data_IF_981201361672
#
_entry.id   IF_981201361672
#
_cell.length_a   1.000
_cell.length_b   1.000
_cell.length_c   1.000
_cell.angle_alpha   90.00
_cell.angle_beta   90.00
_cell.angle_gamma   90.00
#
_symmetry.space_group_name_H-M   'P 1'
#
loop_
_entity.id
_entity.type
_entity.pdbx_description
1 polymer ?
#
# COMPACT_ATOMS: atom_id res chain seq x y z
N UNK A 1 2.27 -5.42 61.70
CA UNK A 1 0.95 -3.96 61.31
C UNK A 1 1.66 -3.20 60.58
N UNK A 2 0.80 -3.06 59.50
CA UNK A 2 1.57 -2.00 58.12
C UNK A 2 3.07 -1.87 57.84
N UNK A 3 3.02 -2.67 56.40
CA UNK A 3 2.87 -1.42 55.18
C UNK A 3 4.05 -0.54 54.80
N UNK A 4 4.95 -0.52 53.86
CA UNK A 4 4.74 -0.13 52.27
C UNK A 4 5.57 -0.63 51.46
N UNK A 5 5.34 -0.97 50.14
CA UNK A 5 6.34 -1.57 49.35
C UNK A 5 6.51 -0.48 48.18
N UNK A 6 7.71 -0.32 47.52
CA UNK A 6 8.38 0.71 46.95
C UNK A 6 8.12 -0.18 45.74
N UNK A 7 7.50 0.47 44.74
CA UNK A 7 7.31 0.39 42.67
C UNK A 7 8.12 0.77 42.15
N UNK A 8 9.98 0.69 41.69
CA UNK A 8 10.19 1.11 40.95
C UNK A 8 9.66 0.58 39.40
N UNK A 9 9.06 2.30 39.09
CA UNK A 9 8.78 2.04 37.48
C UNK A 9 9.74 1.92 36.40
N UNK A 10 10.57 0.96 35.85
CA UNK A 10 11.37 1.32 35.27
C UNK A 10 10.15 1.12 33.66
N UNK A 11 10.36 2.38 33.59
CA UNK A 11 9.88 2.45 32.06
C UNK A 11 10.75 2.39 30.94
N UNK A 12 10.47 1.62 30.20
CA UNK A 12 11.18 1.23 28.50
C UNK A 12 10.75 1.68 27.73
N UNK A 13 11.67 3.04 27.80
CA UNK A 13 11.52 4.13 26.88
C UNK A 13 12.42 3.71 25.63
N UNK A 14 11.30 2.69 24.84
CA UNK A 14 11.53 2.05 23.58
C UNK A 14 11.90 3.34 22.51
N UNK A 15 12.97 3.67 22.38
CA UNK A 15 13.55 4.59 21.39
C UNK A 15 13.54 3.88 20.32
N UNK A 16 12.84 4.30 19.40
CA UNK A 16 12.36 3.89 18.01
C UNK A 16 13.85 3.98 17.13
N UNK A 17 14.86 3.24 17.05
CA UNK A 17 15.73 3.35 16.03
C UNK A 17 14.65 3.81 14.69
N UNK A 18 15.07 5.18 13.86
CA UNK A 18 14.60 5.92 12.53
C UNK A 18 15.35 5.12 11.11
N UNK A 19 15.33 3.76 11.00
CA UNK A 19 15.87 3.24 9.98
C UNK A 19 15.46 4.17 8.94
N UNK A 20 15.77 4.69 8.27
CA UNK A 20 16.37 5.93 7.02
C UNK A 20 15.74 4.27 5.75
N UNK A 21 15.08 4.62 5.65
CA UNK A 21 14.59 3.54 4.10
C UNK A 21 14.79 4.38 2.99
N UNK A 22 16.20 3.90 2.11
CA UNK A 22 16.71 4.73 0.98
C UNK A 22 16.47 3.41 -0.13
N UNK A 23 16.18 4.45 -1.51
CA UNK A 23 15.38 4.58 -2.23
C UNK A 23 15.98 3.70 -3.10
N UNK A 24 14.95 3.41 -3.96
CA UNK A 24 14.95 2.85 -5.62
C UNK A 24 14.49 3.62 -6.17
N UNK A 25 14.62 3.91 -7.36
CA UNK A 25 14.42 4.76 -8.69
C UNK A 25 14.62 3.86 -9.74
N UNK A 26 13.52 3.13 -10.27
CA UNK A 26 13.46 2.84 -11.15
C UNK A 26 12.94 3.21 -12.35
N UNK A 27 13.47 3.46 -13.84
CA UNK A 27 13.33 3.17 -14.82
C UNK A 27 12.72 1.87 -15.45
N UNK A 28 11.10 1.50 -15.52
CA UNK A 28 11.05 0.45 -16.14
C UNK A 28 10.94 0.08 -17.82
N UNK A 29 11.63 -0.50 -18.17
CA UNK A 29 11.53 -0.81 -19.58
C UNK A 29 9.52 -1.16 -19.95
N UNK A 30 9.03 -0.90 -21.11
CA UNK A 30 8.17 -1.27 -21.39
C UNK A 30 8.12 -2.79 -21.57
N UNK A 31 7.22 -3.66 -21.44
CA UNK A 31 6.86 -5.06 -22.02
C UNK A 31 5.29 -5.23 -22.36
N UNK A 32 5.25 -5.86 -23.71
CA UNK A 32 3.70 -5.64 -23.94
C UNK A 32 2.59 -7.11 -23.83
N UNK A 33 1.73 -6.14 -23.67
CA UNK A 33 0.66 -7.49 -22.62
C UNK A 33 -0.13 -8.02 -24.02
N UNK A 34 -0.48 -9.66 -24.06
CA UNK A 34 -0.79 -10.23 -25.23
C UNK A 34 -2.09 -10.82 -23.97
N UNK A 35 -3.54 -10.46 -24.59
CA UNK A 35 -4.58 -10.57 -24.38
C UNK A 35 -5.11 -11.72 -24.86
N UNK A 36 -6.02 -12.05 -23.58
CA UNK A 36 -6.88 -13.38 -23.80
C UNK A 36 -8.17 -13.22 -23.20
N UNK A 37 -9.52 -13.42 -23.55
CA UNK A 37 -10.85 -13.08 -23.92
C UNK A 37 -11.65 -14.39 -23.00
N UNK A 38 -12.39 -14.15 -21.48
CA UNK A 38 -13.54 -14.76 -21.83
C UNK A 38 -13.94 -15.59 -20.08
N UNK A 39 -14.71 -14.36 -19.40
CA UNK A 39 -15.89 -15.11 -19.11
C UNK A 39 -16.65 -14.24 -17.93
N UNK A 40 -17.88 -13.90 -18.19
CA UNK A 40 -19.26 -13.96 -17.21
C UNK A 40 -19.22 -13.96 -15.48
N UNK A 41 -19.40 -12.38 -15.52
CA UNK A 41 -20.28 -11.95 -14.57
C UNK A 41 -20.60 -12.70 -12.61
N UNK A 42 -19.74 -12.35 -12.46
CA UNK A 42 -19.85 -12.51 -10.84
C UNK A 42 -20.26 -11.44 -9.93
N UNK A 43 -20.85 -10.97 -10.43
CA UNK A 43 -21.71 -9.30 -9.74
C UNK A 43 -22.93 -9.50 -8.72
N UNK A 44 -23.16 -10.65 -8.33
CA UNK A 44 -24.53 -11.52 -7.41
C UNK A 44 -23.82 -11.61 -6.28
N UNK A 45 -22.62 -12.22 -6.10
CA UNK A 45 -21.93 -12.60 -4.94
C UNK A 45 -21.58 -11.98 -3.73
N UNK A 46 -20.78 -10.20 -4.31
CA UNK A 46 -20.13 -9.68 -3.35
C UNK A 46 -20.78 -8.74 -2.40
N UNK A 47 -22.15 -8.82 -3.14
CA UNK A 47 -23.34 -8.16 -2.19
C UNK A 47 -23.96 -9.24 -0.89
N UNK A 48 -23.37 -9.97 -0.94
CA UNK A 48 -24.23 -10.99 0.35
C UNK A 48 -23.17 -10.93 1.18
N UNK A 49 -21.68 -10.96 0.92
CA UNK A 49 -21.03 -10.96 2.23
C UNK A 49 -20.71 -9.82 3.38
N UNK A 50 -21.04 -8.46 2.47
CA UNK A 50 -20.74 -7.06 3.05
C UNK A 50 -22.21 -6.95 4.12
N UNK A 51 -23.45 -7.11 3.86
CA UNK A 51 -24.24 -6.50 3.94
C UNK A 51 -25.59 -7.26 4.75
N UNK A 52 -25.43 -8.22 6.16
CA UNK A 52 -26.64 -8.81 6.52
C UNK A 52 -26.67 -7.50 8.21
N UNK A 53 -27.31 -6.54 7.85
CA UNK A 53 -27.58 -5.83 8.68
C UNK A 53 -28.36 -4.36 8.73
N UNK A 54 -29.82 -4.50 8.66
CA UNK A 54 -30.54 -3.10 9.22
C UNK A 54 -31.24 -2.68 7.74
N UNK A 55 -32.37 -2.64 7.72
CA UNK A 55 -33.42 -1.86 7.36
C UNK A 55 -33.15 -0.17 7.47
N UNK A 56 -33.66 0.50 6.79
CA UNK A 56 -34.66 2.05 6.52
C UNK A 56 -34.83 1.99 4.78
N UNK A 57 -35.89 2.81 4.89
CA UNK A 57 -37.05 2.81 3.86
C UNK A 57 -36.27 4.47 3.40
N UNK A 58 -36.62 4.95 2.19
CA UNK A 58 -37.11 6.51 1.78
C UNK A 58 -36.88 6.56 0.55
N UNK A 59 -37.84 6.03 -0.61
CA UNK A 59 -37.87 6.83 -2.03
C UNK A 59 -36.80 7.29 -2.96
N UNK A 60 -37.17 7.34 -4.08
CA UNK A 60 -37.14 7.37 -5.42
C UNK A 60 -36.47 9.37 -5.57
N UNK A 61 -35.83 9.37 -6.24
CA UNK A 61 -35.78 10.19 -7.57
C UNK A 61 -35.41 10.37 -8.82
N UNK A 62 -35.80 10.14 -9.67
CA UNK A 62 -35.29 10.26 -11.05
C UNK A 62 -34.58 11.12 -11.50
N UNK A 63 -33.20 11.35 -12.25
CA UNK A 63 -32.91 11.94 -13.18
C UNK A 63 -31.44 11.13 -14.55
N UNK A 64 -32.31 10.90 -15.62
CA UNK A 64 -31.79 10.47 -16.68
C UNK A 64 -30.78 11.81 -17.40
N UNK A 65 -29.56 11.43 -16.97
CA UNK A 65 -28.26 11.59 -17.42
C UNK A 65 -27.16 10.58 -17.78
N UNK A 66 -26.88 11.06 -19.62
CA UNK A 66 -25.99 9.78 -19.80
C UNK A 66 -24.12 9.84 -19.10
N UNK A 67 -24.17 9.90 -17.67
CA UNK A 67 -22.86 9.46 -17.36
C UNK A 67 -22.15 8.37 -17.72
N UNK A 68 -21.32 8.65 -18.23
CA UNK A 68 -20.24 7.41 -18.26
C UNK A 68 -19.85 6.87 -16.84
N UNK A 69 -20.35 5.81 -16.47
CA UNK A 69 -20.61 4.95 -15.42
C UNK A 69 -18.69 4.54 -15.37
N UNK A 70 -17.98 5.46 -15.04
CA UNK A 70 -16.71 4.31 -14.89
C UNK A 70 -16.48 4.04 -13.90
N UNK A 71 -16.45 2.38 -14.07
CA UNK A 71 -17.10 1.49 -13.14
C UNK A 71 -15.38 1.48 -12.35
N UNK A 72 -15.62 1.79 -10.72
CA UNK A 72 -14.52 2.04 -9.94
C UNK A 72 -13.78 0.80 -10.12
N UNK A 73 -12.10 0.89 -10.90
CA UNK A 73 -11.72 -0.52 -11.22
C UNK A 73 -11.36 -1.50 -9.82
N UNK A 74 -11.68 -2.28 -9.43
CA UNK A 74 -11.47 -3.47 -8.40
C UNK A 74 -10.27 -2.71 -7.40
N UNK A 75 -9.40 -3.05 -7.59
CA UNK A 75 -7.90 -2.20 -7.07
C UNK A 75 -8.55 -1.08 -6.90
N UNK A 76 -9.03 0.04 -7.16
CA UNK A 76 -9.68 1.52 -6.13
C UNK A 76 -10.30 0.67 -4.73
N UNK A 77 -11.23 -0.09 -4.85
CA UNK A 77 -11.78 -0.68 -4.04
C UNK A 77 -11.32 -1.71 -2.65
N UNK A 78 -10.34 -2.30 -3.49
CA UNK A 78 -9.09 -2.79 -2.02
C UNK A 78 -8.93 -1.71 -1.28
N UNK A 79 -7.91 -0.90 -2.52
CA UNK A 79 -7.57 0.78 -1.34
C UNK A 79 -8.25 1.66 -0.54
N UNK A 80 -10.35 1.59 -1.04
CA UNK A 80 -10.70 1.76 -0.14
C UNK A 80 -11.13 1.16 1.17
N UNK A 81 -11.40 -0.16 0.79
CA UNK A 81 -11.39 -1.22 1.65
C UNK A 81 -10.27 -1.49 2.84
N UNK A 82 -8.82 -1.17 2.26
CA UNK A 82 -7.67 -1.11 3.53
C UNK A 82 -7.40 0.10 3.67
N UNK A 83 -7.93 1.03 3.56
CA UNK A 83 -7.49 2.10 3.97
C UNK A 83 -8.65 2.61 5.17
N UNK A 84 -9.81 2.32 4.85
CA UNK A 84 -10.28 2.68 5.70
C UNK A 84 -10.66 1.60 7.42
N UNK A 85 -9.78 0.44 7.47
CA UNK A 85 -9.45 -0.25 8.20
C UNK A 85 -8.16 -0.14 8.78
N UNK A 86 -7.29 0.72 7.78
CA UNK A 86 -5.81 1.11 8.84
C UNK A 86 -6.01 2.35 9.04
N UNK A 87 -7.36 3.22 8.57
CA UNK A 87 -7.16 4.69 8.69
C UNK A 87 -6.20 5.65 7.53
N UNK A 88 -5.64 5.10 6.57
CA UNK A 88 -5.38 5.74 5.27
C UNK A 88 -6.06 6.27 4.43
N UNK A 89 -5.96 7.13 3.37
CA UNK A 89 -6.90 7.91 2.90
C UNK A 89 -6.75 6.57 1.75
N UNK A 90 -7.98 6.38 0.85
CA UNK A 90 -7.48 6.04 -0.31
C UNK A 90 -6.83 6.30 -1.17
N UNK A 91 -7.13 7.47 -1.79
CA UNK A 91 -6.32 8.29 -2.82
C UNK A 91 -4.21 8.22 -2.76
N UNK A 92 -4.17 8.18 -1.29
CA UNK A 92 -2.85 7.98 -1.06
C UNK A 92 -2.34 6.39 -1.39
N UNK A 93 -2.93 5.28 -1.09
CA UNK A 93 -2.43 3.97 -1.35
C UNK A 93 -2.82 4.25 -2.98
N UNK A 94 -3.57 4.09 -3.32
CA UNK A 94 -3.85 4.81 -4.95
C UNK A 94 -2.79 5.28 -5.45
N UNK A 95 -2.09 6.30 -5.13
CA UNK A 95 -1.08 7.52 -5.51
C UNK A 95 0.37 6.40 -5.56
N UNK A 96 0.68 5.85 -4.03
CA UNK A 96 1.67 4.89 -3.89
C UNK A 96 1.89 3.73 -5.07
N UNK A 97 -0.03 3.27 -5.15
CA UNK A 97 0.50 2.08 -5.95
C UNK A 97 1.12 2.45 -7.38
N UNK A 98 0.31 3.41 -8.03
CA UNK A 98 0.53 4.32 -9.40
C UNK A 98 1.92 4.68 -9.06
N UNK A 99 2.41 5.25 -8.39
CA UNK A 99 3.86 5.47 -8.57
C UNK A 99 4.94 4.51 -8.82
N UNK A 100 4.73 3.37 -7.65
CA UNK A 100 5.51 2.27 -7.29
C UNK A 100 5.59 1.18 -8.58
N UNK A 101 4.26 0.87 -8.87
CA UNK A 101 3.98 -0.28 -10.08
C UNK A 101 2.63 -0.02 -10.66
N UNK A 102 2.88 0.74 -11.41
CA UNK A 102 1.75 1.59 -12.78
C UNK A 102 0.85 0.32 -13.13
N UNK A 103 1.59 -0.61 -14.16
CA UNK A 103 1.00 -1.87 -14.43
C UNK A 103 0.06 -2.49 -13.33
N UNK A 104 -0.08 -2.25 -11.95
CA UNK A 104 -1.01 -2.76 -11.73
C UNK A 104 -2.75 -2.36 -11.76
N UNK A 105 -2.56 -0.83 -12.32
CA UNK A 105 -3.67 -0.57 -12.95
C UNK A 105 -4.22 -1.36 -14.27
N UNK A 106 -3.73 -1.83 -15.00
CA UNK A 106 -3.92 -2.59 -16.00
C UNK A 106 -4.23 -3.90 -15.90
N UNK A 107 -4.86 -4.27 -14.28
CA UNK A 107 -5.29 -5.35 -14.18
C UNK A 107 -6.96 -5.59 -14.21
N UNK A 108 -7.55 -6.58 -14.46
CA UNK A 108 -8.83 -6.88 -14.56
C UNK A 108 -9.49 -7.03 -13.42
N UNK A 109 -10.29 -6.56 -13.39
CA UNK A 109 -11.08 -6.87 -12.47
C UNK A 109 -11.10 -8.62 -11.80
N UNK A 110 -10.99 -9.51 -12.53
CA UNK A 110 -10.93 -10.59 -12.40
C UNK A 110 -9.28 -10.90 -11.84
N UNK A 111 -8.38 -10.42 -12.21
CA UNK A 111 -7.26 -10.47 -12.05
C UNK A 111 -6.90 -9.44 -10.47
N UNK A 112 -7.63 -8.88 -10.35
CA UNK A 112 -7.33 -8.01 -9.14
C UNK A 112 -7.84 -8.71 -7.99
N UNK A 113 -9.10 -9.59 -8.18
CA UNK A 113 -9.84 -10.72 -7.55
C UNK A 113 -8.81 -11.74 -7.27
N UNK A 114 -8.26 -12.15 -8.33
CA UNK A 114 -7.61 -13.28 -8.09
C UNK A 114 -5.89 -13.56 -7.03
N UNK A 115 -5.79 -12.14 -7.89
CA UNK A 115 -4.44 -12.00 -7.02
C UNK A 115 -4.38 -11.00 -5.22
N UNK A 116 -5.28 -10.78 -4.79
CA UNK A 116 -6.09 -10.93 -3.54
C UNK A 116 -6.81 -11.32 -2.72
N UNK A 117 -6.74 -12.95 -3.32
CA UNK A 117 -6.89 -13.87 -2.62
C UNK A 117 -5.89 -14.75 -1.66
N UNK A 118 -6.03 -15.33 -0.78
CA UNK A 118 -5.22 -15.94 0.56
C UNK A 118 -3.91 -16.45 -0.63
N UNK A 119 -2.42 -16.90 -0.61
CA UNK A 119 -1.80 -17.51 -0.92
C UNK A 119 -1.73 -17.83 -2.46
N UNK A 120 -2.53 -16.35 -3.14
CA UNK A 120 -2.30 -16.31 -4.43
C UNK A 120 -1.14 -14.70 -4.54
N UNK A 121 -0.74 -14.67 -5.68
CA UNK A 121 0.35 -14.32 -6.20
C UNK A 121 0.54 -13.22 -7.56
N UNK A 122 0.94 -12.13 -7.55
CA UNK A 122 1.14 -11.16 -8.97
C UNK A 122 2.43 -12.39 -9.73
N UNK A 123 2.09 -12.54 -11.20
CA UNK A 123 3.12 -13.71 -11.78
C UNK A 123 4.10 -12.61 -11.73
N UNK A 124 5.51 -13.19 -11.57
CA UNK A 124 6.60 -12.71 -11.94
C UNK A 124 6.98 -11.48 -10.58
N UNK A 125 6.43 -11.89 -9.48
CA UNK A 125 6.61 -10.91 -8.76
C UNK A 125 7.92 -11.16 -7.91
N UNK A 126 8.94 -10.45 -7.88
CA UNK A 126 10.28 -11.17 -7.38
C UNK A 126 11.15 -10.00 -6.72
N UNK A 127 11.64 -9.43 -6.05
CA UNK A 127 12.47 -8.90 -5.44
C UNK A 127 13.23 -7.88 -6.65
N UNK A 128 13.36 -6.37 -6.45
CA UNK A 128 14.33 -5.73 -7.60
C UNK A 128 15.45 -5.57 -7.07
N UNK A 129 16.35 -4.65 -7.69
CA UNK A 129 17.84 -4.61 -7.48
C UNK A 129 17.86 -3.90 -5.67
N UNK A 130 17.01 -3.63 -5.62
CA UNK A 130 16.98 -2.89 -4.15
C UNK A 130 15.80 -3.43 -3.21
N UNK A 131 15.51 -4.28 -3.29
CA UNK A 131 14.81 -5.30 -2.42
C UNK A 131 13.43 -5.07 -2.24
N UNK A 132 12.48 -4.03 -3.55
CA UNK A 132 11.30 -3.87 -3.44
C UNK A 132 10.52 -5.34 -3.84
N UNK A 133 9.47 -5.44 -3.87
CA UNK A 133 8.59 -6.27 -4.59
C UNK A 133 7.26 -6.01 -4.28
N UNK A 134 6.25 -6.30 -5.22
CA UNK A 134 5.09 -6.23 -5.40
C UNK A 134 4.20 -4.83 -5.29
N UNK A 135 3.30 -4.70 -5.73
CA UNK A 135 2.59 -3.70 -6.46
C UNK A 135 3.11 -2.43 -5.54
N UNK A 136 2.82 -2.51 -4.24
CA UNK A 136 3.20 -1.65 -3.16
C UNK A 136 5.02 -1.15 -3.25
N UNK A 137 5.90 -2.08 -3.89
CA UNK A 137 7.08 -1.95 -3.60
C UNK A 137 7.87 -2.26 -2.30
N UNK A 138 7.29 -2.91 -1.63
CA UNK A 138 7.54 -2.88 0.25
C UNK A 138 8.91 -3.82 0.06
N UNK A 139 9.86 -3.38 0.63
CA UNK A 139 11.46 -3.60 0.61
C UNK A 139 11.41 -4.75 1.61
N UNK A 140 12.39 -6.15 1.31
CA UNK A 140 11.75 -7.66 1.42
C UNK A 140 13.53 -7.88 2.47
N UNK A 141 14.60 -7.38 2.91
CA UNK A 141 15.22 -7.52 2.95
C UNK A 141 16.73 -8.04 1.99
N UNK A 142 16.27 -8.82 0.95
CA UNK A 142 16.86 -9.52 0.00
C UNK A 142 16.94 -8.29 -1.62
N UNK A 143 18.19 -8.64 -2.24
CA UNK A 143 18.22 -8.28 -3.46
C UNK A 143 17.61 -9.73 -4.71
N UNK A 144 17.56 -9.37 -5.96
CA UNK A 144 16.58 -10.06 -7.07
C UNK A 144 17.96 -11.57 -6.97
N UNK A 145 18.85 -11.31 -6.16
CA UNK A 145 20.09 -12.44 -5.89
C UNK A 145 20.27 -13.32 -4.97
N UNK A 146 19.22 -12.73 -3.64
CA UNK A 146 19.47 -13.18 -2.79
C UNK A 146 20.20 -12.79 -1.45
N UNK A 147 20.55 -11.59 -2.10
CA UNK A 147 21.83 -10.90 -1.10
C UNK A 147 21.16 -10.30 0.12
N UNK A 148 21.63 -9.90 0.73
CA UNK A 148 21.30 -9.05 2.05
C UNK A 148 21.94 -7.94 1.81
N UNK A 149 23.36 -7.71 0.94
CA UNK A 149 23.88 -6.47 0.82
C UNK A 149 23.36 -5.15 0.14
N UNK A 150 22.22 -5.50 -0.90
CA UNK A 150 21.79 -4.53 -1.85
C UNK A 150 22.94 -3.72 -2.57
N UNK A 151 23.90 -4.00 -2.59
CA UNK A 151 24.86 -2.76 -3.00
C UNK A 151 25.13 -2.78 -4.70
N UNK A 152 24.12 -3.15 -5.33
CA UNK A 152 23.40 -2.65 -6.81
C UNK A 152 22.62 -1.27 -6.40
N UNK A 153 21.91 -1.36 -5.29
CA UNK A 153 20.66 -0.21 -4.90
C UNK A 153 21.78 1.14 -4.59
N UNK A 154 21.87 2.17 -5.32
CA UNK A 154 22.58 3.43 -5.66
C UNK A 154 21.42 4.10 -5.75
N UNK A 155 21.81 5.34 -4.90
CA UNK A 155 21.38 6.50 -4.93
C UNK A 155 22.08 7.80 -4.82
N UNK A 156 22.27 8.55 -5.99
CA UNK A 156 23.25 9.73 -5.79
C UNK A 156 24.74 9.64 -5.65
N UNK A 157 24.82 8.07 -6.29
CA UNK A 157 26.66 7.74 -6.12
C UNK A 157 26.84 7.32 -4.68
N UNK A 158 25.88 6.56 -3.46
CA UNK A 158 26.26 6.14 -2.65
C UNK A 158 25.66 5.00 -2.85
N UNK A 159 25.85 3.72 -2.69
CA UNK A 159 24.90 2.01 -2.93
C UNK A 159 24.46 1.72 -1.10
N UNK A 160 23.53 1.29 -0.91
CA UNK A 160 23.36 0.60 0.21
C UNK A 160 24.40 -0.81 0.75
N UNK A 161 24.79 -0.88 1.85
CA UNK A 161 25.44 -2.13 2.40
C UNK A 161 24.67 -2.82 2.91
N UNK A 162 23.52 -2.80 3.03
CA UNK A 162 22.43 -3.71 3.53
C UNK A 162 20.69 -3.41 2.89
N UNK A 163 20.34 -4.15 2.95
CA UNK A 163 19.10 -4.46 2.01
C UNK A 163 17.74 -3.42 2.93
N UNK A 164 17.21 -2.56 3.33
CA UNK A 164 15.87 -2.55 3.92
C UNK A 164 14.86 -3.35 3.91
N UNK A 165 14.44 -3.94 5.03
CA UNK A 165 12.94 -4.86 5.15
C UNK A 165 11.65 -4.32 5.93
N UNK A 166 10.84 -3.22 5.13
CA UNK A 166 10.19 -3.02 5.85
C UNK A 166 9.07 -4.24 5.77
N UNK A 167 9.07 -5.46 4.74
CA UNK A 167 8.08 -6.28 4.83
C UNK A 167 8.41 -6.92 6.29
N UNK A 168 9.18 -7.38 6.51
CA UNK A 168 10.04 -8.25 8.05
C UNK A 168 9.07 -7.27 9.07
N UNK A 169 8.60 -6.19 8.94
CA UNK A 169 7.85 -5.16 10.13
C UNK A 169 6.44 -5.17 10.29
N UNK A 170 6.50 -4.85 8.54
CA UNK A 170 4.51 -4.61 8.36
C UNK A 170 4.04 -5.79 7.82
N UNK A 171 4.53 -6.57 6.70
CA UNK A 171 4.14 -7.79 6.13
C UNK A 171 3.08 -8.59 6.89
N UNK A 172 3.42 -8.68 8.17
CA UNK A 172 1.72 -9.29 9.43
C UNK A 172 0.51 -8.13 9.64
N UNK A 173 0.76 -7.18 8.86
CA UNK A 173 -0.34 -5.95 9.37
C UNK A 173 -1.63 -6.62 8.92
N UNK A 174 -2.30 -7.35 7.43
CA UNK A 174 -3.19 -8.34 7.19
C UNK A 174 -3.60 -8.95 8.39
N UNK A 175 -2.94 -9.99 8.97
CA UNK A 175 -3.74 -10.50 10.27
C UNK A 175 -3.95 -10.18 11.51
N UNK A 176 -3.54 -8.51 11.26
CA UNK A 176 -4.27 -7.86 12.97
C UNK A 176 -5.24 -7.06 12.81
N UNK A 177 -5.76 -7.03 11.45
CA UNK A 177 -6.76 -6.05 10.91
C UNK A 177 -8.29 -7.08 10.37
N UNK A 178 -7.61 -8.09 9.50
CA UNK A 178 -9.16 -9.30 9.10
C UNK A 178 -8.94 -10.35 9.87
N UNK A 179 -8.08 -10.92 11.08
CA UNK A 179 -8.22 -11.86 11.98
C UNK A 179 -8.17 -13.49 11.08
N UNK A 180 -7.34 -13.23 9.80
CA UNK A 180 -6.96 -14.45 8.64
C UNK A 180 -5.43 -14.82 9.44
N UNK A 181 -5.32 -15.98 9.14
CA UNK A 181 -4.74 -17.66 9.50
C UNK A 181 -3.47 -18.16 8.63
N UNK A 182 -3.68 -17.56 7.44
CA UNK A 182 -2.36 -17.83 5.92
C UNK A 182 -1.14 -17.02 5.62
N UNK A 183 -0.26 -17.14 5.91
CA UNK A 183 0.97 -16.39 5.88
C UNK A 183 1.54 -15.23 4.92
N UNK A 184 1.21 -14.03 5.04
CA UNK A 184 1.27 -12.78 4.19
C UNK A 184 2.45 -12.51 3.15
N UNK A 185 2.01 -12.97 1.95
CA UNK A 185 3.03 -12.75 1.07
C UNK A 185 2.86 -11.26 -0.07
N UNK A 186 4.07 -10.84 0.13
CA UNK A 186 4.65 -9.07 -0.17
C UNK A 186 3.80 -9.55 -1.82
N UNK A 187 3.92 -10.23 -2.87
CA UNK A 187 3.36 -10.43 -3.91
C UNK A 187 1.32 -10.20 -4.20
N UNK A 188 0.97 -10.49 -2.93
CA UNK A 188 -0.68 -10.37 -3.19
C UNK A 188 -0.58 -9.22 -2.87
N UNK A 189 -2.03 -8.56 -3.62
CA UNK A 189 -2.25 -7.24 -3.73
C UNK A 189 -3.06 -7.06 -1.92
N UNK A 190 -3.63 -7.56 -2.05
CA UNK A 190 -4.56 -7.60 -0.07
C UNK A 190 -3.11 -7.10 0.70
N UNK A 191 -2.31 -8.43 0.83
CA UNK A 191 -1.15 -8.28 2.06
C UNK A 191 -0.06 -7.35 1.85
N UNK A 192 0.30 -6.74 0.37
CA UNK A 192 0.67 -5.85 0.43
C UNK A 192 0.51 -3.96 0.42
N UNK A 193 -0.53 -4.49 0.47
CA UNK A 193 -1.96 -2.89 0.33
C UNK A 193 -1.85 -2.63 1.81
N UNK A 194 -1.87 -3.83 2.84
CA UNK A 194 -2.00 -3.93 4.27
C UNK A 194 -0.77 -3.82 4.76
N UNK A 195 0.34 -4.05 4.21
CA UNK A 195 1.74 -3.91 5.08
C UNK A 195 2.02 -2.06 4.60
N UNK A 196 1.81 -2.02 3.62
CA UNK A 196 2.08 -0.40 2.67
C UNK A 196 0.76 0.48 3.62
N UNK A 197 -0.01 0.02 4.06
CA UNK A 197 -1.33 0.86 4.78
C UNK A 197 -0.35 1.47 6.08
N UNK A 198 0.07 0.37 6.87
CA UNK A 198 0.30 0.08 7.96
C UNK A 198 1.38 1.03 8.37
N UNK A 199 2.71 0.70 7.44
CA UNK A 199 3.61 1.71 7.27
C UNK A 199 3.45 3.13 7.14
N UNK A 200 2.29 3.69 5.69
CA UNK A 200 2.30 4.82 6.05
C UNK A 200 1.20 5.46 7.11
N UNK A 201 0.56 4.75 7.43
CA UNK A 201 0.23 5.48 8.85
C UNK A 201 0.62 5.07 9.79
N UNK A 202 2.03 5.00 9.97
CA UNK A 202 2.69 4.62 11.52
C UNK A 202 3.15 6.36 10.62
N UNK A 203 3.67 6.32 9.71
CA UNK A 203 4.56 7.37 9.20
C UNK A 203 4.58 8.60 9.07
N UNK A 204 2.26 8.82 9.03
CA UNK A 204 1.94 9.54 8.81
C UNK A 204 1.73 10.74 10.13
N UNK A 205 2.29 10.00 11.12
CA UNK A 205 2.02 10.78 12.45
C UNK A 205 0.48 11.20 12.90
N UNK A 206 -0.60 10.92 11.86
CA UNK A 206 -1.98 10.71 11.99
C UNK A 206 -2.79 10.22 13.19
N UNK A 207 -3.66 10.20 13.76
CA UNK A 207 -4.52 9.85 15.11
C UNK A 207 -5.22 8.46 14.44
N UNK A 208 -5.09 7.45 15.16
CA UNK A 208 -6.18 6.07 14.60
C UNK A 208 -7.26 6.48 13.94
N UNK A 209 -7.71 5.61 12.88
CA UNK A 209 -8.85 5.59 12.16
C UNK A 209 -8.94 7.43 11.10
N UNK A 210 -8.51 8.33 11.83
CA UNK A 210 -7.87 9.34 10.53
C UNK A 210 -8.08 9.31 9.14
N UNK A 211 -9.34 9.49 8.28
CA UNK A 211 -9.11 9.35 6.68
C UNK A 211 -9.11 10.71 5.98
N UNK A 212 -8.95 12.19 6.72
CA UNK A 212 -8.61 13.11 6.65
C UNK A 212 -7.49 13.91 7.05
N UNK A 213 -6.27 13.52 5.79
CA UNK A 213 -4.77 13.66 6.20
C UNK A 213 -4.76 15.19 5.86
N UNK A 214 -3.49 16.02 6.30
CA UNK A 214 -3.37 17.13 5.68
C UNK A 214 -2.68 16.98 4.72
N UNK A 215 -1.93 18.17 3.91
CA UNK A 215 -1.06 17.91 3.07
C UNK A 215 0.55 17.61 3.42
N UNK A 216 0.22 18.08 4.50
CA UNK A 216 1.70 17.96 6.48
C UNK A 216 2.01 16.24 6.36
N UNK A 217 0.78 16.06 6.53
CA UNK A 217 0.63 14.55 7.05
C UNK A 217 1.00 13.27 5.73
N UNK A 218 0.74 14.04 4.47
CA UNK A 218 0.75 13.19 3.12
C UNK A 218 1.90 13.24 3.27
N UNK A 219 2.43 14.60 3.22
CA UNK A 219 3.80 14.63 2.67
C UNK A 219 4.60 14.01 3.63
N UNK A 220 4.79 14.14 5.33
CA UNK A 220 5.47 13.23 5.75
C UNK A 220 5.50 11.37 5.72
N UNK A 221 3.79 10.84 5.51
CA UNK A 221 4.31 9.39 4.58
C UNK A 221 4.78 9.25 3.66
N UNK A 222 4.81 10.05 2.55
CA UNK A 222 5.18 9.90 1.04
C UNK A 222 6.76 10.07 1.21
N UNK A 223 6.76 11.27 2.00
CA UNK A 223 8.83 11.29 2.68
C UNK A 223 9.26 9.63 3.24
N UNK A 224 8.52 9.43 3.97
CA UNK A 224 9.65 8.29 4.91
C UNK A 224 8.75 7.06 4.42
N UNK A 225 8.35 6.88 3.42
CA UNK A 225 7.54 6.12 2.50
C UNK A 225 8.66 5.58 1.18
N UNK A 226 8.69 6.83 1.03
CA UNK A 226 10.01 6.50 -0.84
C UNK A 226 11.43 7.18 0.04
N UNK A 227 11.38 8.18 0.43
CA UNK A 227 12.36 8.88 1.54
C UNK A 227 13.11 9.75 1.01
N UNK A 228 11.67 10.82 0.17
CA UNK A 228 12.55 12.07 -0.63
C UNK A 228 11.83 12.28 -1.41
N UNK A 229 11.14 13.70 -0.88
CA UNK A 229 10.23 14.66 -2.06
C UNK A 229 10.75 15.69 -2.93
N UNK A 230 11.93 15.69 -2.94
CA UNK A 230 12.64 17.07 -3.60
C UNK A 230 13.06 16.44 -5.24
N UNK A 231 12.86 15.36 -5.81
CA UNK A 231 13.19 15.37 -7.27
C UNK A 231 11.80 14.59 -7.85
N UNK A 232 11.80 15.77 -8.82
CA UNK A 232 10.71 15.60 -9.44
C UNK A 232 10.88 14.35 -10.57
N UNK A 233 9.55 14.24 -11.36
CA UNK A 233 9.82 13.15 -12.11
C UNK A 233 8.62 13.71 -13.40
N UNK A 234 9.16 13.41 -14.63
CA UNK A 234 8.27 13.30 -15.74
C UNK A 234 6.73 12.77 -15.93
N UNK A 235 7.25 11.44 -15.43
CA UNK A 235 6.07 10.48 -15.58
C UNK A 235 4.64 10.82 -14.49
N UNK A 236 5.31 11.49 -13.55
CA UNK A 236 4.11 12.24 -12.77
C UNK A 236 3.94 13.64 -12.96
N UNK A 237 4.05 13.97 -14.19
CA UNK A 237 3.95 15.35 -14.66
C UNK A 237 4.63 16.58 -13.89
N UNK A 238 5.69 15.81 -13.86
CA UNK A 238 6.86 16.92 -13.61
C UNK A 238 6.58 17.64 -11.50
N UNK A 239 6.46 16.52 -10.63
CA UNK A 239 5.84 15.89 -9.95
C UNK A 239 7.05 15.70 -9.07
N UNK A 240 7.38 16.00 -7.79
CA UNK A 240 7.89 14.96 -6.44
C UNK A 240 6.99 13.83 -6.02
N UNK A 241 7.58 12.69 -5.39
CA UNK A 241 6.81 11.84 -5.04
C UNK A 241 5.48 12.06 -4.04
N UNK A 242 5.53 12.83 -3.02
CA UNK A 242 4.86 13.79 -2.46
C UNK A 242 3.88 14.54 -2.89
N UNK A 243 4.85 15.69 -3.58
CA UNK A 243 3.33 16.04 -4.80
C UNK A 243 2.32 15.82 -5.40
N UNK A 244 3.15 14.55 -6.03
CA UNK A 244 2.03 13.65 -6.89
C UNK A 244 1.33 12.75 -5.49
N UNK A 245 1.47 12.48 -4.33
CA UNK A 245 0.65 11.88 -3.57
C UNK A 245 -0.85 13.28 -3.07
N UNK A 246 -0.40 14.45 -2.59
CA UNK A 246 -1.21 15.36 -2.50
C UNK A 246 -1.87 16.35 -3.18
N UNK A 247 -1.70 15.63 -4.37
CA UNK A 247 -1.87 16.30 -6.12
C UNK A 247 -3.51 15.15 -6.18
N UNK A 248 -3.18 13.80 -5.87
CA UNK A 248 -3.99 12.82 -5.98
C UNK A 248 -5.32 12.56 -5.26
N UNK A 249 -5.08 13.25 -3.67
CA UNK A 249 -5.75 13.42 -2.73
C UNK A 249 -6.75 14.70 -2.86
N UNK A 250 -6.11 15.64 -3.59
CA UNK A 250 -6.85 17.26 -3.61
C UNK A 250 -7.51 17.33 -5.04
N UNK A 251 -7.99 16.07 -5.65
CA UNK A 251 -8.78 16.56 -7.02
C UNK A 251 -9.88 15.56 -6.72
#
# INVERSE_FOLDING_TARGET
MKTIDSFGNNIAVVIGTFVLFAFCLFPYPARAQQQTSGAKSILQEFLDIIGSGTTATTNQSTSSGNSISITPSALIDLYRYVGNKVGVPACVLEAVSYIEWPTAFNYTPEEVQLYSQPGQRIPNCAPNTCSASGHMQMTTGIDPYGSASCSQCCWQGSCLSSCPNAWGSYGNAIQQYENISHMPDVCNLTDSTYAAAQKLKNDSNTSPGDLNWSEEAMHRAGERYYGNCTVTYSRLGDRTYCGFIIHQCNL
#
